data_IF_843415476494
#
_entry.id   IF_843415476494
#
_cell.length_a   1.000
_cell.length_b   1.000
_cell.length_c   1.000
_cell.angle_alpha   90.00
_cell.angle_beta   90.00
_cell.angle_gamma   90.00
#
_symmetry.space_group_name_H-M   'P 1'
#
loop_
_entity.id
_entity.type
_entity.pdbx_description
1 polymer ?
#
# COMPACT_ATOMS: atom_id res chain seq x y z
N UNK A 1 -11.70 -1.74 11.23
CA UNK A 1 -10.85 -0.98 10.75
C UNK A 1 -10.53 0.19 12.17
N UNK A 2 -9.51 0.32 12.10
CA UNK A 2 -9.36 1.45 13.01
C UNK A 2 -9.43 3.31 11.76
N UNK A 3 -10.25 3.97 12.62
CA UNK A 3 -10.34 5.59 12.17
C UNK A 3 -9.15 6.37 11.19
N UNK A 4 -7.58 5.31 11.79
CA UNK A 4 -6.34 6.10 10.63
C UNK A 4 -6.65 5.53 9.38
N UNK A 5 -6.67 4.51 9.43
CA UNK A 5 -7.75 4.38 7.43
C UNK A 5 -8.24 5.38 6.54
N UNK A 6 -8.77 5.85 7.14
CA UNK A 6 -9.88 6.60 6.36
C UNK A 6 -9.48 7.80 6.70
N UNK A 7 -8.62 8.63 7.40
CA UNK A 7 -8.04 9.75 8.40
C UNK A 7 -8.62 10.82 6.55
N UNK A 8 -8.50 11.81 6.84
CA UNK A 8 -8.01 12.94 6.16
C UNK A 8 -6.97 13.89 5.85
N UNK A 9 -6.39 13.52 4.70
CA UNK A 9 -5.05 14.00 4.37
C UNK A 9 -5.17 15.88 4.30
N UNK A 10 -3.80 16.19 4.21
CA UNK A 10 -3.59 18.05 3.80
C UNK A 10 -4.02 18.21 2.69
N UNK A 11 -4.15 17.33 1.87
CA UNK A 11 -4.88 18.05 0.63
C UNK A 11 -6.41 17.66 0.98
N UNK A 12 -6.84 17.79 1.80
CA UNK A 12 -8.26 17.57 1.61
C UNK A 12 -8.86 15.86 1.57
N UNK A 13 -8.15 14.47 0.90
CA UNK A 13 -8.74 13.54 0.26
C UNK A 13 -8.21 12.67 1.70
N UNK A 14 -9.04 11.88 1.75
CA UNK A 14 -9.18 10.67 2.62
C UNK A 14 -8.13 9.57 2.06
N UNK A 15 -7.99 9.42 3.01
CA UNK A 15 -6.65 7.89 2.86
C UNK A 15 -7.14 6.52 2.37
N UNK A 16 -6.63 6.10 1.04
CA UNK A 16 -7.56 5.11 0.73
C UNK A 16 -7.30 3.87 1.19
N UNK A 17 -6.53 3.60 2.46
CA UNK A 17 -5.86 2.45 3.19
C UNK A 17 -7.43 1.61 3.62
N UNK A 18 -8.29 2.50 4.23
CA UNK A 18 -9.66 1.72 4.06
C UNK A 18 -10.61 0.89 3.59
N UNK A 19 -10.38 1.50 2.12
CA UNK A 19 -10.74 0.66 0.92
C UNK A 19 -9.91 -0.63 0.58
N UNK A 20 -8.88 -0.17 1.27
CA UNK A 20 -7.71 -1.60 0.29
C UNK A 20 -8.17 -2.40 1.71
N UNK A 21 -8.24 -1.92 3.00
CA UNK A 21 -8.65 -2.92 4.08
C UNK A 21 -9.60 -3.81 3.80
N UNK A 22 -11.06 -3.06 3.20
CA UNK A 22 -11.91 -4.36 2.81
C UNK A 22 -11.73 -4.99 1.67
N UNK A 23 -11.49 -4.79 0.63
CA UNK A 23 -10.99 -5.52 -0.50
C UNK A 23 -10.29 -6.52 0.04
N UNK A 24 -9.13 -6.49 0.63
CA UNK A 24 -8.17 -7.74 1.46
C UNK A 24 -9.06 -8.28 2.14
N UNK A 25 -9.71 -8.11 3.23
CA UNK A 25 -10.49 -8.72 4.03
C UNK A 25 -11.63 -9.56 3.32
N UNK A 26 -12.43 -9.18 2.34
CA UNK A 26 -13.13 -9.80 1.65
C UNK A 26 -12.37 -11.03 0.28
N UNK A 27 -11.71 -10.42 -0.39
CA UNK A 27 -10.60 -11.70 -0.76
C UNK A 27 -10.30 -12.51 0.14
N UNK A 28 -9.53 -12.52 1.35
CA UNK A 28 -9.48 -13.30 2.34
C UNK A 28 -10.61 -14.25 2.93
N UNK A 29 -12.20 -13.39 3.11
CA UNK A 29 -13.41 -14.05 3.74
C UNK A 29 -13.73 -15.09 2.25
N UNK A 30 -13.23 -14.81 1.25
CA UNK A 30 -13.83 -15.61 0.23
C UNK A 30 -12.97 -17.27 0.19
N UNK A 31 -12.00 -16.81 0.71
CA UNK A 31 -11.23 -18.23 0.99
C UNK A 31 -10.85 -19.09 2.44
N UNK A 32 -12.01 -18.28 3.00
CA UNK A 32 -11.65 -19.11 4.67
C UNK A 32 -10.76 -18.54 5.44
N UNK A 33 -10.22 -17.43 5.14
CA UNK A 33 -9.28 -17.30 5.85
C UNK A 33 -9.13 -15.90 6.64
N UNK A 34 -10.41 -15.40 6.76
CA UNK A 34 -10.53 -13.79 7.46
C UNK A 34 -10.04 -14.13 8.95
N UNK A 35 -10.29 -14.99 9.60
CA UNK A 35 -10.68 -14.89 10.78
C UNK A 35 -8.98 -15.44 11.34
N UNK A 36 -8.31 -15.64 10.78
CA UNK A 36 -7.15 -16.29 10.64
C UNK A 36 -5.51 -15.24 10.54
N UNK A 37 -6.00 -14.01 9.48
CA UNK A 37 -5.35 -12.91 9.53
C UNK A 37 -5.43 -11.98 11.04
N UNK A 38 -4.47 -11.42 11.66
CA UNK A 38 -4.80 -10.57 12.93
C UNK A 38 -5.43 -9.34 11.64
N UNK A 39 -6.06 -8.64 12.68
CA UNK A 39 -7.03 -7.10 12.01
C UNK A 39 -5.31 -6.04 12.17
N UNK A 40 -4.50 -6.44 13.23
CA UNK A 40 -3.58 -5.39 13.12
C UNK A 40 -2.87 -5.52 11.71
N UNK A 41 -2.21 -6.70 11.42
CA UNK A 41 -1.48 -7.08 10.28
C UNK A 41 -1.97 -7.07 9.56
N UNK A 42 -3.53 -6.70 8.96
CA UNK A 42 -4.43 -6.07 7.89
C UNK A 42 -4.36 -5.27 7.62
N UNK A 43 -4.43 -4.03 9.06
CA UNK A 43 -4.07 -2.47 9.07
C UNK A 43 -2.77 -2.10 8.71
N UNK A 44 -1.74 -2.73 9.07
CA UNK A 44 -0.26 -2.08 8.70
C UNK A 44 -0.18 -2.75 7.03
N UNK A 45 -0.40 -4.03 6.63
CA UNK A 45 -0.67 -4.38 5.31
C UNK A 45 -1.51 -2.66 4.44
N UNK A 46 -2.67 -2.66 4.74
CA UNK A 46 -3.43 -1.31 4.35
C UNK A 46 -2.57 0.00 4.25
N UNK A 47 -2.28 0.87 5.50
CA UNK A 47 -1.63 1.49 5.34
C UNK A 47 -0.71 1.25 4.55
N UNK A 48 0.34 0.59 4.87
CA UNK A 48 1.88 1.08 3.93
C UNK A 48 1.42 0.71 2.47
N UNK A 49 0.29 0.07 2.30
CA UNK A 49 -0.21 0.66 0.80
C UNK A 49 -0.67 1.94 -0.02
N UNK A 50 -1.19 2.31 1.11
CA UNK A 50 -2.21 3.95 1.02
C UNK A 50 -0.78 4.99 0.87
N UNK A 51 0.04 4.69 2.45
CA UNK A 51 1.43 5.42 1.84
C UNK A 51 2.12 5.01 0.88
N UNK A 52 2.54 4.08 0.09
CA UNK A 52 3.32 3.73 -1.11
C UNK A 52 2.47 4.68 -1.91
N UNK A 53 1.86 4.86 -2.35
CA UNK A 53 0.39 5.08 -3.51
C UNK A 53 0.46 6.44 -3.10
N UNK A 54 0.36 7.17 -1.89
CA UNK A 54 1.15 8.71 -1.49
C UNK A 54 2.28 8.91 -2.26
N UNK A 55 3.67 8.39 -1.89
CA UNK A 55 5.10 8.83 -2.12
C UNK A 55 4.67 8.56 -3.41
N UNK A 56 4.48 7.49 -4.66
CA UNK A 56 4.43 7.21 -5.93
C UNK A 56 3.66 8.60 -6.28
N UNK A 57 2.58 8.94 -6.13
CA UNK A 57 1.82 10.30 -6.14
C UNK A 57 2.92 11.56 -6.26
N UNK A 58 3.54 11.65 -5.01
CA UNK A 58 4.51 12.86 -4.71
C UNK A 58 5.41 12.82 -5.50
N UNK A 59 5.84 11.31 -6.03
CA UNK A 59 7.21 11.67 -6.73
C UNK A 59 6.44 11.93 -8.60
N UNK A 60 5.45 11.58 -8.59
CA UNK A 60 5.25 12.03 -9.88
C UNK A 60 4.55 13.47 -10.21
N UNK A 61 3.98 14.10 -8.80
CA UNK A 61 4.14 15.62 -8.85
C UNK A 61 5.10 16.32 -9.00
N UNK A 62 6.15 15.66 -7.71
CA UNK A 62 7.33 17.02 -7.46
C UNK A 62 8.86 16.41 -7.90
N UNK A 63 8.44 15.26 -8.78
CA UNK A 63 9.99 14.54 -9.73
C UNK A 63 10.48 13.99 -8.33
N UNK A 64 11.94 13.24 -9.51
CA UNK A 64 12.71 12.83 -8.65
C UNK A 64 13.57 13.66 -7.70
N UNK A 65 14.15 14.72 -8.05
CA UNK A 65 14.95 15.89 -7.55
C UNK A 65 13.90 16.86 -6.84
N UNK A 66 15.12 17.56 -5.94
CA UNK A 66 14.61 18.84 -5.30
C UNK A 66 16.02 19.37 -5.17
N UNK A 67 15.75 20.73 -4.34
CA UNK A 67 16.83 21.56 -3.98
C UNK A 67 17.13 21.26 -2.74
N UNK A 68 18.49 21.53 -2.28
CA UNK A 68 18.73 21.14 -0.70
C UNK A 68 18.44 22.45 -0.37
N UNK A 69 18.04 22.34 1.04
CA UNK A 69 17.25 23.85 1.46
C UNK A 69 18.74 25.03 2.00
N UNK A 70 19.85 24.60 1.78
CA UNK A 70 20.79 25.40 2.15
C UNK A 70 21.59 25.51 1.38
N UNK A 71 22.05 24.57 0.14
CA UNK A 71 22.78 24.74 -1.24
C UNK A 71 22.14 25.30 -2.17
N UNK A 72 21.17 24.89 -2.39
CA UNK A 72 20.54 25.16 -3.43
C UNK A 72 20.77 23.81 -4.72
N UNK A 73 21.42 22.98 -4.25
CA UNK A 73 22.30 22.14 -4.91
C UNK A 73 20.90 21.01 -5.14
N UNK A 74 21.18 20.13 -6.39
CA UNK A 74 20.33 19.14 -6.49
C UNK A 74 20.48 17.89 -5.95
N UNK A 75 19.05 17.57 -5.05
CA UNK A 75 18.77 15.97 -4.53
C UNK A 75 17.89 15.30 -4.46
N UNK A 76 18.19 14.15 -4.14
CA UNK A 76 16.75 13.14 -4.66
C UNK A 76 15.84 13.30 -3.43
N UNK A 77 15.04 13.98 -3.93
CA UNK A 77 13.43 13.85 -3.42
C UNK A 77 13.14 13.05 -2.23
N UNK A 78 12.91 13.48 -0.89
CA UNK A 78 12.94 12.50 0.15
C UNK A 78 11.56 11.35 0.04
N UNK A 79 10.92 12.08 -1.08
CA UNK A 79 9.69 10.96 -1.35
C UNK A 79 10.02 9.70 -2.21
N UNK A 80 11.34 9.03 -3.04
CA UNK A 80 11.84 8.71 -3.15
C UNK A 80 12.16 7.31 -2.52
N UNK A 81 13.06 7.63 -1.20
CA UNK A 81 13.44 6.80 -0.63
C UNK A 81 12.16 6.45 0.58
N UNK A 82 11.22 6.98 0.57
CA UNK A 82 9.68 6.98 1.54
C UNK A 82 9.33 5.77 0.35
N UNK A 83 8.78 6.13 -0.41
CA UNK A 83 8.72 5.03 -1.60
C UNK A 83 8.78 4.07 -1.03
N UNK A 84 10.41 3.77 -1.91
CA UNK A 84 11.49 2.29 -1.52
C UNK A 84 10.74 1.66 -0.28
N UNK A 85 11.09 2.14 0.68
CA UNK A 85 11.01 1.72 2.49
C UNK A 85 9.18 1.18 2.57
N UNK A 86 8.32 2.37 2.05
CA UNK A 86 7.12 1.28 1.84
C UNK A 86 6.89 0.27 0.86
N UNK A 87 7.23 0.45 -0.32
CA UNK A 87 7.41 -1.05 -0.81
C UNK A 87 7.92 -2.20 -0.54
N UNK A 88 9.42 -1.84 0.77
CA UNK A 88 9.51 -3.05 0.93
C UNK A 88 8.90 -3.48 2.24
N UNK A 89 8.16 -2.80 3.09
CA UNK A 89 7.05 -3.10 4.10
C UNK A 89 6.06 -3.77 3.73
N UNK A 90 5.26 -2.75 2.65
CA UNK A 90 4.45 -3.87 1.94
C UNK A 90 4.26 -5.19 1.21
N UNK A 91 5.76 -5.20 0.74
CA UNK A 91 5.72 -7.13 0.21
C UNK A 91 5.90 -7.62 1.08
N UNK A 92 6.92 -7.55 2.08
CA UNK A 92 6.86 -8.28 3.55
C UNK A 92 5.18 -8.71 4.61
N UNK A 93 4.79 -7.51 4.30
CA UNK A 93 3.50 -7.35 5.00
C UNK A 93 2.83 -8.44 3.99
N UNK A 94 2.55 -8.26 2.92
CA UNK A 94 1.89 -9.30 1.98
C UNK A 94 2.28 -10.60 1.67
N UNK A 95 3.55 -10.99 2.06
CA UNK A 95 3.88 -12.17 2.20
C UNK A 95 3.48 -12.82 3.41
N UNK A 96 3.45 -12.47 4.46
CA UNK A 96 2.88 -12.80 5.76
C UNK A 96 1.52 -12.90 5.71
N UNK A 97 1.01 -11.97 4.98
CA UNK A 97 -1.03 -12.76 4.84
C UNK A 97 -1.11 -13.83 3.87
N UNK A 98 -0.47 -13.86 2.65
CA UNK A 98 -0.49 -14.51 1.82
C UNK A 98 0.13 -16.41 2.03
N UNK A 99 1.31 -15.92 3.38
CA UNK A 99 1.95 -17.44 3.64
C UNK A 99 0.26 -18.12 4.28
N UNK A 100 -0.14 -17.23 4.89
CA UNK A 100 -1.71 -17.89 5.87
C UNK A 100 -2.66 -18.06 4.74
N UNK A 101 -2.65 -17.72 3.72
CA UNK A 101 -3.66 -18.64 2.78
C UNK A 101 -3.17 -19.59 2.14
N UNK A 102 -2.09 -19.30 2.07
CA UNK A 102 -0.97 -20.51 1.09
C UNK A 102 -1.23 -22.54 1.79
N UNK A 103 -1.15 -21.83 3.17
CA UNK A 103 -1.28 -22.95 4.70
C UNK A 103 -2.40 -23.45 4.32
N UNK A 104 -3.49 -22.44 4.51
CA UNK A 104 -4.27 -22.86 4.86
C UNK A 104 -5.88 -22.82 3.71
N UNK A 105 -5.86 -22.64 2.46
CA UNK A 105 -6.55 -22.95 1.21
C UNK A 105 -6.13 -23.98 0.63
N UNK A 106 -6.69 -24.89 0.79
CA UNK A 106 -6.85 -26.17 0.02
C UNK A 106 -6.92 -26.25 -1.66
N UNK A 107 -7.70 -25.02 -1.96
CA UNK A 107 -7.65 -25.13 -3.58
C UNK A 107 -6.82 -24.21 -4.14
N UNK A 108 -6.28 -24.11 -5.01
CA UNK A 108 -4.87 -23.72 -5.57
C UNK A 108 -5.89 -22.74 -5.90
N UNK A 109 -5.08 -21.30 -5.86
CA UNK A 109 -5.94 -19.51 -6.61
C UNK A 109 -4.99 -19.33 -7.48
N UNK A 110 -6.11 -18.95 -8.89
CA UNK A 110 -5.37 -18.42 -10.20
C UNK A 110 -5.71 -17.03 -10.39
N UNK A 111 -6.87 -16.56 -9.69
CA UNK A 111 -7.36 -15.44 -9.58
C UNK A 111 -6.33 -14.14 -9.23
N UNK A 112 -7.15 -12.74 -9.51
CA UNK A 112 -6.61 -11.55 -9.22
C UNK A 112 -6.48 -11.40 -7.77
N UNK A 113 -4.87 -10.79 -7.09
CA UNK A 113 -4.84 -11.28 -5.98
C UNK A 113 -4.76 -9.69 -5.54
N UNK A 114 -5.03 -9.40 -3.99
CA UNK A 114 -5.21 -7.79 -3.32
C UNK A 114 -3.43 -6.97 -4.12
N UNK A 115 -2.87 -7.95 -3.82
CA UNK A 115 -1.20 -7.27 -4.59
C UNK A 115 -1.10 -7.09 -5.97
N UNK A 116 -1.92 -7.66 -6.44
CA UNK A 116 -2.26 -7.09 -8.35
C UNK A 116 -2.83 -6.08 -8.14
N UNK A 117 -4.07 -5.55 -7.40
CA UNK A 117 -4.77 -4.58 -7.50
C UNK A 117 -3.69 -3.02 -7.14
N UNK A 118 -3.11 -4.02 -5.81
CA UNK A 118 -1.32 -2.62 -5.60
C UNK A 118 -0.58 -2.18 -6.50
N UNK A 119 -0.92 -3.23 -7.61
CA UNK A 119 0.28 -2.79 -8.21
C UNK A 119 -0.31 -1.86 -9.55
N UNK A 120 -1.83 -2.54 -9.77
CA UNK A 120 -2.13 -1.76 -11.19
C UNK A 120 -2.75 -0.06 -10.39
N UNK A 121 -2.93 0.01 -8.51
CA UNK A 121 -3.03 1.55 -8.34
C UNK A 121 -1.99 2.49 -8.03
N UNK A 122 -0.49 1.70 -7.80
CA UNK A 122 0.59 2.72 -8.41
C UNK A 122 0.97 2.85 -9.64
N UNK A 123 0.82 1.76 -10.64
CA UNK A 123 0.71 2.40 -12.16
C UNK A 123 -0.12 3.59 -12.40
N UNK A 124 -1.49 3.66 -11.77
CA UNK A 124 -1.94 4.80 -11.87
C UNK A 124 -1.50 5.76 -11.29
N UNK A 125 -0.68 5.83 -10.26
CA UNK A 125 0.00 7.10 -9.62
C UNK A 125 1.09 7.43 -10.21
N UNK A 126 1.73 6.69 -10.70
CA UNK A 126 3.07 6.82 -11.80
C UNK A 126 2.40 7.78 -12.77
N UNK A 127 1.46 7.52 -13.24
CA UNK A 127 0.95 8.02 -13.88
C UNK A 127 0.17 9.37 -14.00
N UNK A 128 0.47 9.76 -12.77
CA UNK A 128 -0.40 11.18 -12.20
C UNK A 128 -2.07 11.03 -13.22
N UNK A 129 -2.59 10.06 -13.22
CA UNK A 129 -4.14 9.88 -13.33
C UNK A 129 -4.67 9.32 -11.88
#
# INVERSE_FOLDING_TARGET
PSKMLSAVQKDGKALVAEDIYKETWEWLAERGCASLVSPQLLERYAMSVARWIQCEEAVTEFGFLAKHPTTGSAIQSPYVAMSQNFMSQTNRLWMEIYQIVKENCATEYTGVTPMDDTMERLLRARKGS
#
